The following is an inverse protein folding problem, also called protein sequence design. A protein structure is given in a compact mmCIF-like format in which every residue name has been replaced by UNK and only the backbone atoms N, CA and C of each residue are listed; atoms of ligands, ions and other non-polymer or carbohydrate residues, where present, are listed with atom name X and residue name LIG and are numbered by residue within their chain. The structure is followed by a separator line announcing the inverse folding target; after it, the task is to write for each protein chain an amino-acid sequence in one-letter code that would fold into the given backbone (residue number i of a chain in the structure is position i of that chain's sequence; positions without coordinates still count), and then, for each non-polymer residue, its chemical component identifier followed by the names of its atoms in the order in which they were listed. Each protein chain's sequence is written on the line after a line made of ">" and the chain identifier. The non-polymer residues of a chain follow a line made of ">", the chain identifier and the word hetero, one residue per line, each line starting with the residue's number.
data_IF_885367871753
#
_entry.id   IF_885367871753
#
_cell.length_a   1.000
_cell.length_b   1.000
_cell.length_c   1.000
_cell.angle_alpha   90.00
_cell.angle_beta   90.00
_cell.angle_gamma   90.00
#
_symmetry.space_group_name_H-M   'P 1'
#
loop_
_entity.id
_entity.type
_entity.pdbx_description
1 polymer ?
#
# COMPACT_ATOMS: atom_id res chain seq x y z
N UNK A 1 7.54 -11.13 4.53
CA UNK A 1 6.48 -10.96 2.99
C UNK A 1 5.04 -11.74 3.34
N UNK A 2 4.21 -10.31 3.55
CA UNK A 2 2.18 -10.86 3.81
C UNK A 2 2.14 -10.71 2.16
N UNK A 3 1.48 -11.83 1.83
CA UNK A 3 0.45 -11.96 0.64
C UNK A 3 -1.14 -11.20 0.83
N UNK A 4 -0.97 -10.16 -0.10
CA UNK A 4 -2.79 -9.24 -0.19
C UNK A 4 -3.15 -9.74 -1.70
N UNK A 5 -4.84 -10.00 -1.30
CA UNK A 5 -5.56 -9.95 -2.47
C UNK A 5 -5.21 -8.24 -3.50
N UNK A 6 -5.43 -7.34 -3.04
CA UNK A 6 -5.24 -6.14 -3.56
C UNK A 6 -4.48 -5.42 -2.63
N UNK A 7 -3.83 -4.49 -3.65
CA UNK A 7 -3.22 -3.11 -3.81
C UNK A 7 -3.32 -2.58 -2.04
N UNK A 8 -4.64 -2.32 -2.08
CA UNK A 8 -5.31 -1.36 -1.14
C UNK A 8 -5.32 -1.65 0.39
N UNK A 9 -5.44 -2.99 0.48
CA UNK A 9 -5.19 -4.14 1.51
C UNK A 9 -3.49 -3.96 1.75
N UNK A 10 -2.95 -4.11 1.22
CA UNK A 10 -1.81 -4.18 1.04
C UNK A 10 -0.81 -2.29 1.85
N UNK A 11 -1.52 -1.75 1.24
CA UNK A 11 -1.10 -0.59 1.20
C UNK A 11 -1.93 0.19 3.03
N UNK A 12 -2.98 -0.27 3.27
CA UNK A 12 -3.63 -0.37 4.83
C UNK A 12 -2.32 -0.74 5.62
N UNK A 13 -2.42 -2.34 5.27
CA UNK A 13 -1.61 -2.74 6.43
C UNK A 13 0.26 -2.00 6.45
N UNK A 14 0.81 -1.40 5.21
CA UNK A 14 1.87 -0.41 5.23
C UNK A 14 1.28 0.77 6.36
N UNK A 15 0.48 0.97 6.42
CA UNK A 15 -0.09 2.72 6.71
C UNK A 15 -0.42 2.12 8.25
N UNK A 16 -0.57 0.73 9.11
CA UNK A 16 -0.73 0.47 10.41
C UNK A 16 0.71 -0.14 11.14
N UNK A 17 1.61 -0.72 10.33
CA UNK A 17 2.49 -1.84 10.82
C UNK A 17 4.09 -1.10 10.21
N UNK A 18 4.26 -0.41 9.10
CA UNK A 18 5.27 0.06 8.75
C UNK A 18 5.46 1.96 9.34
N UNK A 19 4.30 2.09 8.74
CA UNK A 19 4.12 3.91 8.69
C UNK A 19 4.64 4.56 10.36
N UNK A 20 4.22 4.10 11.52
CA UNK A 20 4.50 4.24 12.61
C UNK A 20 6.14 4.45 13.24
N UNK A 21 6.76 3.26 12.49
CA UNK A 21 8.23 3.09 12.45
C UNK A 21 8.82 4.24 11.60
N UNK A 22 8.32 4.86 10.48
CA UNK A 22 9.03 5.89 9.76
C UNK A 22 9.17 6.95 10.61
N UNK A 23 10.48 7.64 10.23
CA UNK A 23 11.08 8.84 10.43
C UNK A 23 10.04 9.97 10.42
N UNK A 24 10.22 11.09 11.80
CA UNK A 24 9.48 12.16 11.20
C UNK A 24 8.96 12.74 9.94
N UNK A 25 10.43 12.98 9.21
CA UNK A 25 10.58 13.79 7.87
C UNK A 25 9.43 12.84 7.10
N UNK A 26 9.81 11.37 7.03
CA UNK A 26 8.80 10.51 6.22
C UNK A 26 7.80 10.24 6.32
N UNK A 27 6.98 10.38 7.68
CA UNK A 27 5.46 11.19 8.14
C UNK A 27 4.83 11.68 7.73
N UNK A 28 5.82 13.02 7.53
CA UNK A 28 5.03 14.54 6.94
C UNK A 28 4.96 14.08 5.44
N UNK A 29 5.74 13.43 4.60
CA UNK A 29 5.45 13.47 3.30
C UNK A 29 4.19 12.50 3.17
N UNK A 30 4.25 11.74 3.94
CA UNK A 30 3.09 10.55 3.61
C UNK A 30 1.33 10.98 4.32
N UNK A 31 1.88 12.16 4.89
CA UNK A 31 1.04 12.58 5.34
C UNK A 31 -0.66 12.70 4.67
N UNK A 32 -0.46 13.55 3.54
CA UNK A 32 -1.28 13.71 2.79
C UNK A 32 -1.44 12.30 1.79
N UNK A 33 -1.09 11.70 1.05
CA UNK A 33 -1.11 10.69 1.13
C UNK A 33 -2.00 9.34 2.54
N UNK A 34 -1.82 9.31 3.18
CA UNK A 34 -2.56 8.62 4.01
C UNK A 34 -4.03 9.36 4.25
N UNK A 35 -4.05 10.43 4.54
CA UNK A 35 -5.08 11.01 4.51
C UNK A 35 -6.01 11.31 3.14
N UNK A 36 -5.42 11.86 1.92
CA UNK A 36 -5.92 10.70 0.94
C UNK A 36 -6.86 9.01 0.76
N UNK A 37 -6.09 8.36 1.29
CA UNK A 37 -6.05 7.02 1.45
C UNK A 37 -7.41 6.90 2.04
N UNK A 38 -8.14 7.55 3.07
CA UNK A 38 -8.94 7.47 4.24
C UNK A 38 -9.89 8.16 3.99
N UNK A 39 -9.59 9.41 3.33
CA UNK A 39 -11.02 10.11 2.92
C UNK A 39 -12.03 9.57 1.54
N UNK A 40 -13.20 9.26 1.93
CA UNK A 40 -14.41 9.30 0.82
C UNK A 40 -14.31 10.52 -0.13
N UNK A 41 -14.34 9.74 -1.36
CA UNK A 41 -14.28 10.60 -2.73
C UNK A 41 -12.83 11.10 -3.17
N UNK A 42 -11.58 10.84 -2.33
CA UNK A 42 -10.48 10.93 -3.10
C UNK A 42 -10.29 9.50 -3.56
N UNK A 43 -9.82 9.30 -4.58
CA UNK A 43 -9.19 7.42 -4.96
C UNK A 43 -7.32 7.92 -5.51
N UNK A 44 -7.04 7.34 -4.30
CA UNK A 44 -5.21 7.44 -4.66
C UNK A 44 -5.10 6.31 -5.69
N UNK A 45 -4.62 6.84 -6.79
CA UNK A 45 -3.94 5.73 -7.70
C UNK A 45 -3.21 4.67 -7.11
N UNK A 46 -3.54 3.47 -7.38
CA UNK A 46 -2.83 2.13 -7.65
C UNK A 46 -1.40 2.46 -7.49
N UNK A 47 -1.33 3.00 -8.57
CA UNK A 47 0.39 3.05 -8.99
C UNK A 47 1.02 4.20 -8.39
N UNK A 48 0.46 5.00 -7.08
CA UNK A 48 0.63 5.91 -5.71
C UNK A 48 1.60 5.05 -4.89
N UNK A 49 -0.01 4.37 -4.27
CA UNK A 49 0.14 3.66 -3.71
C UNK A 49 1.68 2.35 -3.53
N UNK A 50 1.67 1.95 -4.55
CA UNK A 50 2.65 0.66 -5.11
C UNK A 50 4.16 1.59 -4.89
N UNK A 51 4.14 2.53 -5.22
CA UNK A 51 5.57 3.60 -5.39
C UNK A 51 5.97 3.99 -3.67
N UNK A 52 4.92 4.48 -2.72
CA UNK A 52 5.10 4.11 -1.70
C UNK A 52 5.57 3.21 -1.19
N UNK A 53 5.04 2.04 -1.16
CA UNK A 53 5.55 0.63 -0.45
C UNK A 53 7.05 0.49 -0.92
N UNK A 54 7.01 0.07 -2.41
CA UNK A 54 8.74 0.06 -3.15
C UNK A 54 10.03 1.50 -2.50
N UNK A 55 9.70 2.41 -2.00
CA UNK A 55 10.47 3.33 -1.64
C UNK A 55 10.64 3.50 -0.06
N UNK A 56 9.86 2.72 1.18
CA UNK A 56 9.78 2.35 2.38
C UNK A 56 9.93 0.87 2.27
N UNK A 57 10.05 -0.34 1.68
CA UNK A 57 9.75 -1.24 1.80
C UNK A 57 9.97 -2.36 0.62
N UNK A 58 10.17 -3.63 0.62
CA UNK A 58 10.47 -4.36 -0.28
C UNK A 58 8.75 -4.89 -0.76
N UNK A 59 8.35 -3.92 -1.74
CA UNK A 59 6.98 -4.57 -2.79
C UNK A 59 6.82 -5.61 -4.07
N UNK A 60 6.59 -6.42 -3.80
CA UNK A 60 6.55 -7.56 -5.10
C UNK A 60 4.99 -7.82 -5.72
N UNK A 61 4.60 -7.44 -6.59
CA UNK A 61 3.59 -8.24 -7.65
C UNK A 61 3.37 -9.66 -7.50
N UNK A 62 2.87 -10.46 -7.12
CA UNK A 62 2.45 -11.92 -7.65
C UNK A 62 1.39 -11.86 -8.46
N UNK A 63 0.98 -12.86 -9.25
CA UNK A 63 0.15 -12.47 -10.42
C UNK A 63 -0.55 -14.57 -10.27
N UNK A 64 -1.02 -14.95 -9.34
CA UNK A 64 -1.36 -16.56 -9.33
C UNK A 64 -2.96 -16.82 -10.53
N UNK A 65 -2.82 -17.73 -10.92
CA UNK A 65 -3.94 -17.72 -12.15
C UNK A 65 -4.26 -19.68 -11.68
N UNK A 66 -5.53 -20.03 -12.10
CA UNK A 66 -6.31 -21.41 -11.36
C UNK A 66 -7.10 -21.43 -12.61
N UNK A 67 -7.10 -22.85 -13.11
CA UNK A 67 -7.82 -23.03 -14.20
C UNK A 67 -8.41 -24.16 -14.12
N UNK A 68 -9.67 -23.96 -12.98
CA UNK A 68 -10.43 -24.88 -12.29
C UNK A 68 -11.48 -25.48 -13.35
N UNK A 69 -11.16 -25.86 -14.23
CA UNK A 69 -12.09 -26.28 -15.64
C UNK A 69 -12.50 -28.09 -15.14
N UNK A 70 -13.55 -28.17 -14.29
CA UNK A 70 -14.12 -29.52 -14.33
C UNK A 70 -15.24 -29.64 -15.41
#
# INVERSE_FOLDING_TARGET
>A
MQEFDTIEEAFRWFLENDFPNLSSEDKVKLKDVKYSFYKEGRSLSKKKMVNVMEKYGEFKTVYKYGSNKK
#
